data_IF_307337039996
#
_entry.id   IF_307337039996
#
_cell.length_a   1.000
_cell.length_b   1.000
_cell.length_c   1.000
_cell.angle_alpha   90.00
_cell.angle_beta   90.00
_cell.angle_gamma   90.00
#
_symmetry.space_group_name_H-M   'P 1'
#
loop_
_entity.id
_entity.type
_entity.pdbx_description
1 polymer ?
#
# COMPACT_ATOMS: atom_id res chain seq x y z
N UNK A 1 9.44 3.75 19.29
CA UNK A 1 10.58 3.21 20.15
C UNK A 1 11.85 3.70 20.18
N UNK A 2 12.72 3.13 20.70
CA UNK A 2 14.34 3.66 20.45
C UNK A 2 15.14 2.94 19.42
N UNK A 3 14.41 1.56 19.87
CA UNK A 3 14.93 0.74 18.86
C UNK A 3 14.22 1.05 16.96
N UNK A 4 13.30 1.43 17.71
CA UNK A 4 12.58 1.92 15.81
C UNK A 4 13.50 3.08 15.09
N UNK A 5 13.63 3.98 16.49
CA UNK A 5 14.40 5.05 15.81
C UNK A 5 16.24 4.78 15.37
N UNK A 6 16.70 4.14 16.06
CA UNK A 6 17.97 3.74 15.22
C UNK A 6 18.28 2.80 14.32
N UNK A 7 16.94 1.45 14.07
CA UNK A 7 16.92 1.07 12.75
C UNK A 7 16.51 2.24 11.66
N UNK A 8 15.63 3.15 12.05
CA UNK A 8 15.66 4.30 10.59
C UNK A 8 16.85 4.78 10.41
N UNK A 9 17.61 4.87 11.57
CA UNK A 9 19.29 5.81 11.30
C UNK A 9 19.66 5.17 10.36
N UNK A 10 19.81 3.85 10.98
CA UNK A 10 21.03 3.20 10.12
C UNK A 10 20.81 2.71 8.62
N UNK A 11 19.49 2.49 8.58
CA UNK A 11 18.94 3.05 7.43
C UNK A 11 19.50 3.54 6.24
N UNK A 12 18.84 5.00 6.32
CA UNK A 12 18.95 6.00 6.25
C UNK A 12 17.27 6.19 5.47
N UNK A 13 16.88 7.15 5.44
CA UNK A 13 15.18 7.24 4.83
C UNK A 13 14.84 6.52 3.89
N UNK A 14 15.68 6.79 2.68
CA UNK A 14 15.54 6.20 1.59
C UNK A 14 14.85 4.39 1.30
N UNK A 15 15.84 3.69 2.59
CA UNK A 15 16.16 2.73 2.38
C UNK A 15 14.86 2.52 3.39
N UNK A 16 14.18 3.02 4.39
CA UNK A 16 13.67 3.13 5.05
C UNK A 16 11.87 3.15 4.31
N UNK A 17 11.84 3.93 3.56
CA UNK A 17 10.56 4.07 2.87
C UNK A 17 10.43 3.19 1.84
N UNK A 18 11.32 2.18 1.25
CA UNK A 18 11.41 1.36 0.48
C UNK A 18 11.02 0.46 0.83
N UNK A 19 11.44 -0.21 2.48
CA UNK A 19 10.78 -0.96 3.50
C UNK A 19 9.12 -1.07 3.81
N UNK A 20 9.16 0.51 3.92
CA UNK A 20 7.61 0.66 4.61
C UNK A 20 6.53 0.35 2.79
N UNK A 21 7.43 1.32 1.34
CA UNK A 21 6.23 0.64 0.71
C UNK A 21 6.07 -0.39 0.59
N UNK A 22 7.20 -2.14 0.98
CA UNK A 22 6.87 -3.03 0.39
C UNK A 22 6.19 -3.59 1.62
N UNK A 23 6.08 -3.34 2.94
CA UNK A 23 4.96 -3.87 4.20
C UNK A 23 3.97 -3.53 3.53
N UNK A 24 3.36 -2.40 3.22
CA UNK A 24 2.16 -1.97 2.49
C UNK A 24 1.67 -3.08 1.73
N UNK A 25 2.55 -2.89 0.18
CA UNK A 25 2.23 -3.68 -0.57
C UNK A 25 2.23 -4.99 -0.24
N UNK A 26 3.13 -5.55 0.82
CA UNK A 26 2.31 -7.33 0.72
C UNK A 26 1.23 -7.16 2.14
N UNK A 27 0.66 -6.46 2.87
CA UNK A 27 -0.48 -6.39 3.37
C UNK A 27 -1.73 -6.22 2.57
N UNK A 28 -2.01 -5.49 1.68
CA UNK A 28 -2.73 -5.47 0.63
C UNK A 28 -2.94 -7.23 -0.27
N UNK A 29 -1.75 -7.13 -0.65
CA UNK A 29 -2.06 -8.67 -1.57
C UNK A 29 -2.73 -9.71 -0.47
N UNK A 30 -2.01 -9.74 0.90
CA UNK A 30 -2.48 -10.89 2.15
C UNK A 30 -3.35 -10.32 1.93
N UNK A 31 -4.08 -9.53 2.50
CA UNK A 31 -6.04 -8.81 2.46
C UNK A 31 -6.73 -9.76 1.06
N UNK A 32 -6.39 -9.04 0.08
CA UNK A 32 -7.01 -9.80 -1.12
C UNK A 32 -6.90 -11.24 -1.20
N UNK A 33 -5.82 -11.93 -0.98
CA UNK A 33 -5.78 -13.17 -1.10
C UNK A 33 -6.95 -13.89 0.08
N UNK A 34 -7.29 -13.70 1.02
CA UNK A 34 -8.03 -13.87 2.26
C UNK A 34 -9.13 -13.62 1.72
N UNK A 35 -9.46 -11.84 0.83
CA UNK A 35 -10.77 -12.02 0.59
C UNK A 35 -11.44 -12.68 -0.33
N UNK A 36 -10.68 -13.18 -1.73
CA UNK A 36 -10.87 -14.04 -2.84
C UNK A 36 -10.85 -15.41 -2.72
N UNK A 37 -10.10 -15.82 -1.48
CA UNK A 37 -9.87 -17.34 -0.52
C UNK A 37 -11.80 -17.38 0.23
N UNK A 38 -12.43 -16.20 1.01
CA UNK A 38 -13.29 -16.79 1.63
C UNK A 38 -14.84 -16.11 1.13
N UNK A 39 -14.20 -15.19 -0.09
CA UNK A 39 -15.66 -14.78 -0.56
C UNK A 39 -15.80 -15.17 -2.44
N UNK A 40 -17.20 -15.42 -2.72
CA UNK A 40 -17.45 -15.38 -4.11
C UNK A 40 -17.46 -14.14 -5.05
N UNK A 41 -16.53 -13.06 -4.62
CA UNK A 41 -16.36 -11.55 -5.52
C UNK A 41 -15.41 -11.88 -6.15
N UNK A 42 -15.70 -11.61 -7.59
CA UNK A 42 -14.18 -10.93 -8.98
C UNK A 42 -13.88 -9.82 -8.45
N UNK A 43 -14.12 -8.70 -7.81
CA UNK A 43 -13.38 -7.87 -7.65
C UNK A 43 -12.94 -6.77 -5.91
N UNK A 44 -11.98 -6.86 -6.02
CA UNK A 44 -12.36 -5.97 -4.61
C UNK A 44 -11.16 -4.40 -4.81
N UNK A 45 -11.57 -3.71 -3.71
CA UNK A 45 -10.84 -2.03 -4.00
C UNK A 45 -10.03 -2.40 -2.66
N UNK A 46 -9.22 -2.36 -2.75
CA UNK A 46 -8.43 -1.89 -1.36
C UNK A 46 -7.97 -0.72 -1.24
N UNK A 47 -8.09 0.15 -0.24
CA UNK A 47 -7.63 1.05 0.23
C UNK A 47 -6.46 1.15 1.68
N UNK A 48 -5.23 1.73 1.34
CA UNK A 48 -4.32 1.43 2.92
C UNK A 48 -4.34 3.14 2.70
N UNK A 49 -4.75 3.66 4.63
CA UNK A 49 -4.74 4.81 5.03
C UNK A 49 -3.97 4.97 6.22
N UNK A 50 -3.26 5.83 5.98
CA UNK A 50 -1.98 6.37 7.23
C UNK A 50 -2.18 7.78 7.88
N UNK A 51 -1.82 8.23 8.54
CA UNK A 51 -1.75 9.34 9.42
C UNK A 51 -1.05 10.11 8.75
N UNK A 52 -1.23 11.36 8.95
CA UNK A 52 -0.68 12.86 8.63
C UNK A 52 -0.56 13.57 9.56
N UNK A 53 0.57 14.65 10.06
CA UNK A 53 -0.14 15.77 10.84
C UNK A 53 -0.12 17.03 9.83
N UNK A 54 -1.53 17.98 10.13
CA UNK A 54 -1.70 19.21 9.69
C UNK A 54 -1.27 19.83 9.78
N UNK A 55 -0.01 20.69 9.78
CA UNK A 55 0.90 22.11 10.11
C UNK A 55 0.44 22.89 10.66
N UNK A 56 -0.48 23.07 9.48
CA UNK A 56 -1.30 24.46 9.50
C UNK A 56 -2.59 24.65 10.72
N UNK A 57 -3.20 22.80 10.87
CA UNK A 57 -4.10 23.23 12.14
C UNK A 57 -3.48 22.60 13.39
N UNK A 58 -2.79 21.86 13.49
CA UNK A 58 -2.28 21.05 14.61
C UNK A 58 -3.05 19.76 14.62
N UNK A 59 -3.84 19.55 14.29
CA UNK A 59 -4.58 18.44 13.58
C UNK A 59 -4.23 17.11 13.32
N UNK A 60 -4.15 15.51 13.53
CA UNK A 60 -3.58 14.62 12.75
C UNK A 60 -4.70 14.25 11.74
N UNK A 61 -4.66 14.12 10.44
CA UNK A 61 -5.42 13.57 9.69
C UNK A 61 -5.31 12.20 9.35
N UNK A 62 -6.01 11.46 8.46
CA UNK A 62 -5.89 10.24 7.84
C UNK A 62 -5.98 10.84 6.63
N UNK A 63 -4.59 10.17 5.76
CA UNK A 63 -4.89 10.03 4.43
C UNK A 63 -5.26 8.65 3.87
N UNK A 64 -5.54 8.66 2.53
CA UNK A 64 -5.36 7.41 1.57
C UNK A 64 -3.63 7.67 1.19
N UNK A 65 -2.79 6.45 1.08
CA UNK A 65 -1.58 6.49 0.89
C UNK A 65 -1.58 5.43 -0.42
N UNK A 66 -2.39 4.97 -0.99
CA UNK A 66 -2.57 3.30 -1.82
C UNK A 66 -4.24 3.43 -2.34
N UNK A 67 -4.76 2.98 -3.13
CA UNK A 67 -5.88 2.39 -3.45
C UNK A 67 -5.70 1.82 -4.25
N UNK A 68 -6.10 0.51 -4.89
CA UNK A 68 -5.76 -0.42 -5.73
C UNK A 68 -7.18 -1.35 -6.06
N UNK A 69 -7.49 -1.42 -7.22
CA UNK A 69 -8.65 -2.83 -8.08
C UNK A 69 -8.18 -3.32 -8.32
N UNK A 70 -8.55 -4.52 -7.82
CA UNK A 70 -7.78 -6.23 -8.13
C UNK A 70 -9.21 -7.22 -8.46
N UNK A 71 -8.71 -7.85 -9.96
CA UNK A 71 -9.60 -8.37 -10.50
C UNK A 71 -9.54 -9.73 -10.18
N UNK A 72 -10.22 -10.86 -9.90
CA UNK A 72 -9.63 -12.14 -9.21
C UNK A 72 -9.26 -12.84 -10.66
N UNK A 73 -9.75 -12.77 -11.88
CA UNK A 73 -9.05 -13.36 -12.74
C UNK A 73 -6.92 -13.39 -12.77
N UNK A 74 -7.39 -11.82 -12.93
CA UNK A 74 -5.84 -10.96 -12.94
C UNK A 74 -4.89 -11.52 -11.73
N UNK A 75 -5.60 -11.94 -10.85
CA UNK A 75 -5.01 -11.92 -9.14
C UNK A 75 -4.18 -13.63 -9.46
N UNK A 76 -4.86 -14.41 -9.81
CA UNK A 76 -5.08 -15.80 -9.97
C UNK A 76 -3.49 -16.06 -10.77
N UNK A 77 -3.01 -15.18 -11.43
CA UNK A 77 -1.91 -15.33 -12.52
C UNK A 77 -0.98 -15.06 -11.81
N UNK A 78 -0.78 -14.53 -10.75
CA UNK A 78 0.10 -13.87 -9.79
C UNK A 78 1.20 -15.55 -9.53
N UNK A 79 1.74 -15.14 -9.32
CA UNK A 79 2.93 -16.35 -9.00
C UNK A 79 3.96 -15.87 -7.87
N UNK A 80 3.02 -15.60 -6.58
CA UNK A 80 3.31 -15.10 -4.94
C UNK A 80 5.04 -15.87 -4.54
N UNK A 81 5.31 -16.83 -5.51
CA UNK A 81 6.65 -16.97 -5.19
C UNK A 81 7.51 -15.70 -5.04
N UNK A 82 7.66 -15.50 -6.44
CA UNK A 82 8.57 -15.37 -6.85
C UNK A 82 7.97 -13.02 -7.46
N UNK A 83 7.03 -12.64 -6.42
CA UNK A 83 6.93 -11.47 -7.02
C UNK A 83 7.80 -10.17 -5.86
N UNK A 84 7.66 -9.27 -7.09
CA UNK A 84 8.29 -7.67 -5.78
C UNK A 84 6.39 -7.41 -5.81
N UNK A 85 6.33 -7.11 -4.61
CA UNK A 85 4.92 -6.49 -4.01
C UNK A 85 4.58 -5.17 -4.28
N UNK A 86 5.64 -4.64 -4.72
CA UNK A 86 4.98 -3.20 -5.41
C UNK A 86 4.67 -3.09 -6.66
N UNK A 87 5.77 -4.10 -7.25
CA UNK A 87 5.37 -4.18 -9.00
C UNK A 87 4.10 -4.92 -9.27
N UNK A 88 3.88 -5.95 -8.60
CA UNK A 88 2.13 -6.31 -8.40
C UNK A 88 1.21 -5.08 -7.85
N UNK A 89 1.39 -4.98 -7.01
CA UNK A 89 0.31 -3.72 -7.29
C UNK A 89 0.39 -3.10 -8.21
N UNK A 90 1.26 -2.42 -8.46
CA UNK A 90 1.53 -1.56 -10.23
C UNK A 90 0.95 -2.43 -11.44
N UNK A 91 0.64 -3.22 -11.25
CA UNK A 91 0.04 -4.14 -12.25
C UNK A 91 -1.38 -4.08 -12.70
N UNK A 92 -1.88 -4.02 -11.24
CA UNK A 92 -3.29 -3.28 -11.43
C UNK A 92 -3.79 -2.13 -11.33
N UNK A 93 -4.69 -2.00 -11.73
CA UNK A 93 -6.04 -0.07 -11.82
C UNK A 93 -5.36 0.01 -9.82
N UNK A 94 -4.07 1.41 -9.87
CA UNK A 94 -4.12 1.64 -8.56
C UNK A 94 -3.90 3.05 -8.74
N UNK A 95 -3.86 3.63 -7.05
CA UNK A 95 -3.33 5.21 -7.27
C UNK A 95 -2.41 4.91 -5.93
N UNK A 96 -0.80 5.11 -6.55
CA UNK A 96 -0.04 5.28 -5.79
C UNK A 96 1.14 6.21 -6.03
N UNK A 97 1.11 7.12 -4.87
CA UNK A 97 2.04 8.30 -5.22
C UNK A 97 3.66 8.01 -4.32
N UNK A 98 4.48 7.47 -4.86
CA UNK A 98 5.58 7.19 -3.47
C UNK A 98 7.05 8.01 -4.12
N UNK A 99 8.13 8.56 -2.92
CA UNK A 99 8.71 9.10 -3.21
C UNK A 99 9.76 8.29 -2.56
N UNK A 100 11.04 8.52 -2.80
CA UNK A 100 11.69 7.29 -2.29
C UNK A 100 12.50 8.38 -1.40
N UNK A 101 12.57 9.32 -1.61
CA UNK A 101 12.98 10.77 -0.46
C UNK A 101 11.61 11.26 0.86
N UNK A 102 10.60 11.21 0.22
CA UNK A 102 9.28 11.26 0.96
C UNK A 102 8.30 10.22 1.47
N UNK A 103 8.29 9.21 1.28
CA UNK A 103 7.69 8.11 1.04
C UNK A 103 6.43 8.36 0.62
N UNK A 104 5.15 7.09 0.89
CA UNK A 104 4.18 7.52 0.18
C UNK A 104 3.50 9.03 0.53
N UNK A 105 2.61 9.34 -0.70
CA UNK A 105 2.07 10.81 -0.60
C UNK A 105 0.29 10.61 -0.85
N UNK A 106 -0.36 11.84 -0.53
CA UNK A 106 -2.10 11.68 -0.21
C UNK A 106 -2.44 11.07 -2.02
N UNK A 107 -3.17 9.73 -1.91
CA UNK A 107 -4.27 10.00 -3.09
C UNK A 107 -5.24 9.79 -2.91
N UNK A 108 -6.32 9.81 -4.32
CA UNK A 108 -7.71 9.64 -4.35
C UNK A 108 -7.87 8.34 -4.30
N UNK A 109 -8.88 8.20 -3.60
CA UNK A 109 -9.66 6.41 -3.70
C UNK A 109 -10.24 6.33 -4.70
N UNK A 110 -10.12 4.69 -5.12
CA UNK A 110 -10.97 4.71 -6.35
C UNK A 110 -11.99 3.92 -6.21
N UNK A 111 -12.80 4.08 -6.72
CA UNK A 111 -14.25 4.06 -6.82
C UNK A 111 -14.32 2.22 -7.24
N UNK A 112 -15.57 1.94 -6.42
CA UNK A 112 -15.90 -0.21 -7.03
C UNK A 112 -16.37 0.16 -7.91
N UNK A 113 -16.92 0.93 -8.14
CA UNK A 113 -18.30 0.70 -9.20
C UNK A 113 -17.16 1.17 -10.70
N UNK A 114 -16.61 1.48 -11.08
CA UNK A 114 -15.30 2.01 -11.81
C UNK A 114 -14.59 0.39 -12.19
#
# INVERSE_FOLDING_TARGET
TKTGRLSQRKMGKTMFYAYYQDYVCSCVIRVARELFALLPIRTVVIHADDTELNTATGHVETITILSVRIHREDFQTINFDRIDCSNAIESFEHHMHFLKTKGFQKVNKLNLSK
#
